data_IF_408390081996
#
_entry.id   IF_408390081996
#
_cell.length_a   1.000
_cell.length_b   1.000
_cell.length_c   1.000
_cell.angle_alpha   90.00
_cell.angle_beta   90.00
_cell.angle_gamma   90.00
#
_symmetry.space_group_name_H-M   'P 1'
#
loop_
_entity.id
_entity.type
_entity.pdbx_description
1 polymer ?
#
# COMPACT_ATOMS: atom_id res chain seq x y z
N UNK A 1 17.71 -3.82 15.32
CA UNK A 1 18.80 -5.10 15.37
C UNK A 1 18.41 -6.40 15.73
N UNK A 2 17.83 -6.45 16.82
CA UNK A 2 17.36 -7.85 17.72
C UNK A 2 16.29 -8.21 16.76
N UNK A 3 15.44 -7.90 15.68
CA UNK A 3 14.60 -8.71 14.90
C UNK A 3 15.20 -9.36 13.65
N UNK A 4 15.94 -9.12 13.11
CA UNK A 4 16.64 -9.40 11.58
C UNK A 4 16.80 -11.05 12.06
N UNK A 5 17.68 -11.03 13.26
CA UNK A 5 18.23 -12.44 13.61
C UNK A 5 17.33 -13.89 13.58
N UNK A 6 16.43 -13.55 14.40
CA UNK A 6 15.25 -14.10 14.24
C UNK A 6 14.43 -14.71 12.64
N UNK A 7 14.33 -13.64 11.83
CA UNK A 7 13.98 -13.87 10.91
C UNK A 7 14.51 -14.41 9.66
N UNK A 8 15.89 -13.98 9.88
CA UNK A 8 16.63 -14.85 9.01
C UNK A 8 17.53 -16.77 9.32
N UNK A 9 17.08 -16.65 10.94
CA UNK A 9 16.87 -17.74 11.08
C UNK A 9 15.54 -18.80 10.78
N UNK A 10 14.59 -18.22 11.21
CA UNK A 10 13.70 -18.84 11.80
C UNK A 10 12.29 -18.73 10.15
N UNK A 11 12.79 -17.88 9.14
CA UNK A 11 12.01 -17.85 8.09
C UNK A 11 11.08 -16.55 8.22
N UNK A 12 11.53 -15.64 9.79
CA UNK A 12 10.03 -14.47 9.77
C UNK A 12 10.31 -13.40 9.06
N UNK A 13 9.21 -12.39 9.11
CA UNK A 13 9.36 -11.44 8.49
C UNK A 13 9.14 -10.02 9.31
N UNK A 14 9.22 -10.65 10.25
CA UNK A 14 8.66 -9.07 11.57
C UNK A 14 9.58 -7.86 11.61
N UNK A 15 11.03 -8.28 11.23
CA UNK A 15 11.87 -7.01 10.43
C UNK A 15 11.24 -6.41 9.66
N UNK A 16 10.62 -6.78 8.76
CA UNK A 16 9.87 -5.70 7.44
C UNK A 16 8.72 -4.82 7.77
N UNK A 17 7.76 -5.45 8.95
CA UNK A 17 7.34 -4.59 10.05
C UNK A 17 7.49 -3.04 10.28
N UNK A 18 7.75 -2.10 10.07
CA UNK A 18 8.17 -0.81 10.01
C UNK A 18 7.85 0.05 11.61
N UNK A 19 7.02 -0.91 12.24
CA UNK A 19 6.33 -0.14 13.48
C UNK A 19 7.86 -0.56 14.84
N UNK A 20 8.09 -1.96 14.76
CA UNK A 20 9.44 -2.18 15.51
C UNK A 20 10.68 -1.37 15.31
N UNK A 21 11.02 -0.75 14.10
CA UNK A 21 11.89 0.06 13.63
C UNK A 21 11.65 1.62 14.50
N UNK A 22 10.83 1.68 14.88
CA UNK A 22 10.78 3.38 15.25
C UNK A 22 11.78 3.97 16.17
N UNK A 23 11.35 3.07 17.55
CA UNK A 23 12.59 3.79 18.08
C UNK A 23 13.68 3.59 16.94
N UNK A 24 14.62 3.16 16.43
CA UNK A 24 15.49 3.23 15.85
C UNK A 24 15.70 4.21 15.10
N UNK A 25 14.80 4.85 14.44
CA UNK A 25 13.94 5.86 13.40
C UNK A 25 14.04 6.77 13.86
N UNK A 26 13.78 6.78 15.41
CA UNK A 26 13.94 8.28 16.23
C UNK A 26 15.86 8.19 16.63
N UNK A 27 15.85 7.67 16.99
CA UNK A 27 17.14 7.49 17.64
C UNK A 27 17.97 8.17 16.50
N UNK A 28 18.03 7.40 15.65
CA UNK A 28 19.04 7.97 14.02
C UNK A 28 18.72 9.37 13.61
N UNK A 29 17.23 10.26 13.69
CA UNK A 29 16.72 11.45 13.51
C UNK A 29 17.46 12.27 14.72
N UNK A 30 17.32 11.79 16.27
CA UNK A 30 17.98 12.72 17.15
C UNK A 30 19.27 12.81 17.11
N UNK A 31 20.28 11.98 16.78
CA UNK A 31 21.61 11.34 16.16
C UNK A 31 21.72 12.76 15.21
N UNK A 32 21.46 12.52 14.33
CA UNK A 32 21.79 12.94 13.29
C UNK A 32 21.52 14.83 13.32
N UNK A 33 20.41 15.01 13.97
CA UNK A 33 20.01 16.28 14.58
C UNK A 33 21.21 16.96 15.31
N UNK A 34 21.52 16.66 16.68
CA UNK A 34 22.31 16.42 17.52
C UNK A 34 23.64 17.13 16.63
N UNK A 35 24.34 15.78 16.22
CA UNK A 35 25.37 15.99 14.42
C UNK A 35 25.44 17.40 13.89
N UNK A 36 24.86 17.73 13.57
CA UNK A 36 24.14 19.14 12.42
C UNK A 36 24.36 20.10 13.99
N UNK A 37 23.61 20.43 14.87
CA UNK A 37 23.47 21.13 16.15
C UNK A 37 24.92 21.42 16.67
N UNK A 38 25.59 20.60 16.95
CA UNK A 38 26.66 20.31 17.52
C UNK A 38 27.89 20.63 16.79
N UNK A 39 27.60 20.56 15.32
CA UNK A 39 28.40 21.16 14.59
C UNK A 39 28.24 22.50 14.15
N UNK A 40 27.45 22.88 14.03
CA UNK A 40 27.15 24.43 13.37
C UNK A 40 26.84 25.56 14.86
N UNK A 41 27.09 24.99 16.23
CA UNK A 41 26.87 25.78 17.22
C UNK A 41 28.39 26.16 17.61
N UNK A 42 29.51 25.09 17.16
CA UNK A 42 30.64 24.90 18.10
C UNK A 42 31.44 26.54 17.98
N UNK A 43 31.58 27.20 19.45
CA UNK A 43 31.77 28.52 19.72
C UNK A 43 33.73 28.54 19.20
N UNK A 44 34.23 27.36 19.01
CA UNK A 44 35.68 28.03 18.41
C UNK A 44 35.86 27.69 17.11
N UNK A 45 34.55 27.17 15.97
CA UNK A 45 34.95 26.47 14.76
C UNK A 45 35.26 27.64 13.53
N UNK A 46 36.25 26.90 12.95
CA UNK A 46 36.32 27.61 11.84
C UNK A 46 35.69 28.17 10.85
N UNK A 47 35.12 28.94 10.33
CA UNK A 47 33.98 30.11 9.34
C UNK A 47 33.95 29.09 8.32
N UNK A 48 34.87 28.38 7.77
CA UNK A 48 34.90 27.62 6.88
C UNK A 48 33.80 25.75 7.01
N UNK A 49 34.15 25.74 8.29
CA UNK A 49 33.74 24.43 8.61
C UNK A 49 32.00 24.45 8.90
N UNK A 50 31.84 25.84 9.86
CA UNK A 50 30.68 25.90 9.74
C UNK A 50 29.60 26.23 8.90
N UNK A 51 30.30 26.81 7.51
CA UNK A 51 29.34 27.12 6.47
C UNK A 51 29.65 25.75 5.81
N UNK A 52 30.49 24.96 5.48
CA UNK A 52 30.07 23.54 5.08
C UNK A 52 29.02 22.69 5.73
N UNK A 53 29.17 22.78 7.11
CA UNK A 53 27.90 22.05 7.65
C UNK A 53 26.58 22.52 7.84
N UNK A 54 26.40 23.79 7.40
CA UNK A 54 24.93 24.56 7.30
C UNK A 54 24.57 24.17 5.44
N UNK A 55 25.48 24.37 4.88
CA UNK A 55 25.71 23.53 3.64
C UNK A 55 24.94 22.37 3.52
N UNK A 56 25.28 21.41 3.99
CA UNK A 56 25.07 20.23 4.25
C UNK A 56 23.68 19.95 5.20
N UNK A 57 23.51 20.66 5.62
CA UNK A 57 21.98 20.68 6.47
C UNK A 57 20.98 21.11 5.41
N UNK A 58 21.05 22.40 5.11
CA UNK A 58 20.20 22.79 4.14
C UNK A 58 20.09 21.56 3.30
N UNK A 59 21.36 20.98 2.46
CA UNK A 59 20.73 20.15 1.36
C UNK A 59 20.14 18.50 1.96
N UNK A 60 20.34 18.36 2.90
CA UNK A 60 19.71 17.32 3.69
C UNK A 60 18.09 17.31 3.66
N UNK A 61 17.64 18.98 4.16
CA UNK A 61 16.88 19.24 4.57
C UNK A 61 15.71 18.87 2.51
N UNK A 62 16.43 19.77 2.17
CA UNK A 62 15.99 20.30 0.14
C UNK A 62 15.67 18.57 -0.31
N UNK A 63 16.73 17.81 -0.06
CA UNK A 63 16.55 16.30 -0.03
C UNK A 63 15.56 15.41 0.49
N UNK A 64 14.89 16.02 1.62
CA UNK A 64 13.74 15.14 2.62
C UNK A 64 12.28 16.07 1.96
N UNK A 65 12.60 17.22 1.51
CA UNK A 65 11.53 17.62 0.66
C UNK A 65 10.82 17.01 -1.01
N UNK A 66 12.08 17.25 -1.69
CA UNK A 66 11.81 16.29 -2.48
C UNK A 66 11.39 14.96 -2.59
N UNK A 67 11.66 14.22 -1.34
CA UNK A 67 11.59 12.79 -1.43
C UNK A 67 10.13 12.68 -0.69
N UNK A 68 9.79 13.61 0.13
CA UNK A 68 8.04 14.00 0.09
C UNK A 68 7.41 14.34 -0.65
N UNK A 69 7.64 14.80 -1.50
CA UNK A 69 7.36 15.30 -3.00
C UNK A 69 6.76 14.34 -3.96
N UNK A 70 7.64 13.53 -4.17
CA UNK A 70 8.19 12.19 -4.53
C UNK A 70 7.33 11.51 -4.22
N UNK A 71 7.36 10.86 -3.16
CA UNK A 71 6.59 9.65 -2.33
C UNK A 71 5.10 9.97 -2.35
N UNK A 72 4.49 11.78 -2.58
CA UNK A 72 3.18 11.88 -1.88
C UNK A 72 2.84 11.90 -3.63
N UNK A 73 3.25 11.55 -4.74
CA UNK A 73 2.59 11.16 -6.06
C UNK A 73 2.48 9.80 -6.48
N UNK A 74 3.05 8.91 -5.34
CA UNK A 74 2.83 7.45 -5.50
C UNK A 74 1.06 7.23 -4.84
N UNK A 75 0.82 6.17 -5.48
CA UNK A 75 -1.34 6.52 -5.31
C UNK A 75 -0.68 5.36 -4.01
N UNK A 76 -0.06 4.27 -3.85
CA UNK A 76 0.36 3.26 -3.75
C UNK A 76 1.93 3.11 -2.88
N UNK A 77 2.30 3.55 -1.63
CA UNK A 77 4.19 3.33 -1.48
C UNK A 77 4.13 2.33 -0.41
N UNK A 78 5.49 2.32 0.49
CA UNK A 78 5.51 1.66 1.83
C UNK A 78 4.36 1.48 3.01
N UNK A 79 3.57 3.05 2.68
CA UNK A 79 3.07 2.88 4.32
C UNK A 79 1.80 2.52 3.80
N UNK A 80 1.02 2.31 2.81
CA UNK A 80 -0.31 1.82 2.05
C UNK A 80 -0.38 -0.44 2.50
N UNK A 81 0.57 -0.60 2.87
CA UNK A 81 1.05 -2.30 2.81
C UNK A 81 1.16 -2.79 1.50
N UNK A 82 2.12 -2.34 0.71
CA UNK A 82 2.53 -2.48 -0.79
C UNK A 82 2.05 -3.65 -1.34
N UNK A 83 2.00 -5.10 -0.62
CA UNK A 83 1.67 -6.46 -0.46
C UNK A 83 0.19 -6.23 -0.90
N UNK A 84 -0.60 -5.62 -0.19
CA UNK A 84 -2.18 -5.57 0.14
C UNK A 84 -2.96 -4.11 -1.18
N UNK A 85 -2.06 -3.50 -1.73
CA UNK A 85 -2.97 -2.68 -2.44
C UNK A 85 -2.08 -2.18 -3.70
N UNK A 86 -1.13 -2.70 -3.74
CA UNK A 86 -0.22 -2.47 -4.69
C UNK A 86 -1.38 -2.24 -6.60
N UNK A 87 -1.83 -2.83 -6.82
CA UNK A 87 -3.20 -3.24 -7.84
C UNK A 87 -4.45 -2.55 -7.38
N UNK A 88 -4.72 -2.10 -6.52
CA UNK A 88 -5.41 -1.36 -6.19
C UNK A 88 -5.79 -0.16 -7.19
N UNK A 89 -4.71 0.43 -7.80
CA UNK A 89 -5.19 1.87 -8.34
C UNK A 89 -5.58 1.40 -9.69
N UNK A 90 -5.13 0.38 -10.51
CA UNK A 90 -5.60 -0.29 -11.65
C UNK A 90 -6.80 -1.52 -11.54
N UNK A 91 -7.16 -1.74 -10.11
CA UNK A 91 -8.66 -2.40 -10.14
C UNK A 91 -9.49 -1.19 -10.20
N UNK A 92 -9.32 -0.12 -9.73
CA UNK A 92 -10.17 1.30 -9.37
C UNK A 92 -10.56 1.80 -11.23
N UNK A 93 -9.42 2.04 -11.19
CA UNK A 93 -9.63 2.38 -12.89
C UNK A 93 -10.39 1.44 -13.80
N UNK A 94 -10.25 -0.02 -13.80
CA UNK A 94 -11.16 -0.76 -14.73
C UNK A 94 -12.60 -0.66 -14.28
N UNK A 95 -12.24 -1.15 -12.70
CA UNK A 95 -14.09 -0.84 -12.17
C UNK A 95 -14.74 0.38 -12.26
N UNK A 96 -13.71 1.92 -12.53
CA UNK A 96 -14.72 3.21 -11.93
C UNK A 96 -14.95 3.54 -13.89
N UNK A 97 -14.46 2.90 -15.49
CA UNK A 97 -14.82 2.84 -16.47
C UNK A 97 -16.28 2.25 -16.45
N UNK A 98 -17.04 1.21 -15.93
CA UNK A 98 -17.75 0.10 -16.19
C UNK A 98 -18.97 1.40 -15.44
N UNK A 99 -20.13 1.14 -15.63
CA UNK A 99 -21.45 1.61 -15.37
C UNK A 99 -22.25 0.89 -14.59
N UNK A 100 -22.69 1.52 -13.67
CA UNK A 100 -23.21 0.61 -12.22
C UNK A 100 -22.74 -0.69 -12.06
N UNK A 101 -21.34 -1.04 -11.70
CA UNK A 101 -20.88 -2.22 -11.84
C UNK A 101 -21.01 -2.66 -10.34
N UNK A 102 -20.88 -3.81 -9.93
CA UNK A 102 -20.93 -4.90 -8.66
C UNK A 102 -19.51 -5.37 -8.69
N UNK A 103 -19.11 -5.27 -7.27
CA UNK A 103 -17.40 -5.53 -7.08
C UNK A 103 -17.85 -6.93 -5.81
N UNK A 104 -17.64 -8.04 -5.67
CA UNK A 104 -17.86 -9.28 -4.82
C UNK A 104 -16.12 -9.25 -4.58
N UNK A 105 -16.41 -10.05 -3.16
CA UNK A 105 -15.11 -10.01 -2.35
C UNK A 105 -15.72 -10.65 -1.73
N UNK A 106 -14.62 -12.03 -1.17
CA UNK A 106 -14.54 -12.71 0.10
C UNK A 106 -13.29 -12.43 1.18
N UNK A 107 -12.82 -11.33 0.60
CA UNK A 107 -11.86 -11.05 1.52
C UNK A 107 -12.11 -10.30 2.84
N UNK A 108 -10.99 -10.11 3.79
CA UNK A 108 -11.06 -9.46 5.00
C UNK A 108 -11.90 -8.00 4.81
N UNK A 109 -12.55 -7.24 5.34
CA UNK A 109 -13.34 -5.95 4.94
C UNK A 109 -12.41 -4.82 5.04
N UNK A 110 -11.25 -5.09 5.91
CA UNK A 110 -10.04 -3.98 5.92
C UNK A 110 -9.14 -4.00 4.26
N UNK A 111 -9.01 -4.57 3.22
CA UNK A 111 -8.64 -5.24 2.00
C UNK A 111 -10.11 -4.58 1.00
N UNK A 112 -11.14 -4.97 1.11
CA UNK A 112 -12.27 -3.99 0.31
C UNK A 112 -12.58 -2.67 0.81
N UNK A 113 -12.48 -1.89 1.80
CA UNK A 113 -12.24 -0.66 1.93
C UNK A 113 -10.97 -0.21 1.90
N UNK A 114 -9.88 -0.90 1.31
CA UNK A 114 -8.50 0.02 0.27
C UNK A 114 -8.89 0.20 -0.53
N UNK A 115 -9.50 -0.78 -1.13
CA UNK A 115 -10.02 0.06 -2.56
C UNK A 115 -11.19 0.65 -2.78
N UNK A 116 -11.91 0.74 -2.38
CA UNK A 116 -13.32 1.52 -2.15
C UNK A 116 -12.94 3.11 -2.19
N UNK A 117 -12.03 3.06 -1.25
CA UNK A 117 -11.50 4.76 -1.09
C UNK A 117 -11.01 5.35 -2.85
N UNK A 118 -10.61 4.60 -3.76
CA UNK A 118 -10.72 5.04 -5.05
C UNK A 118 -11.66 4.41 -5.96
N UNK A 119 -12.80 3.98 -5.69
CA UNK A 119 -13.91 3.69 -6.18
C UNK A 119 -14.75 4.98 -6.67
N UNK A 120 -16.03 5.08 -7.55
CA UNK A 120 -16.85 5.87 -7.76
C UNK A 120 -17.75 5.69 -7.06
N UNK A 121 -18.92 6.66 -6.11
CA UNK A 121 -19.47 6.41 -5.25
C UNK A 121 -21.21 5.74 -6.19
N UNK A 122 -20.95 5.37 -7.44
CA UNK A 122 -22.12 4.23 -8.21
C UNK A 122 -21.84 3.22 -7.88
N UNK A 123 -20.39 2.38 -8.04
CA UNK A 123 -19.69 1.30 -7.90
C UNK A 123 -20.40 0.96 -6.40
N UNK A 124 -20.95 -0.47 -6.26
CA UNK A 124 -21.64 -1.19 -5.75
C UNK A 124 -20.82 -2.28 -4.64
N UNK A 125 -20.59 -2.43 -3.88
CA UNK A 125 -19.64 -3.34 -2.95
C UNK A 125 -20.36 -4.58 -2.72
N UNK A 126 -20.29 -5.69 -2.27
CA UNK A 126 -21.19 -7.18 -2.27
C UNK A 126 -19.81 -7.77 -1.56
N UNK A 127 -19.81 -7.71 0.02
CA UNK A 127 -19.34 -8.57 0.65
C UNK A 127 -19.45 -9.85 1.08
N UNK A 128 -18.83 -10.94 0.99
CA UNK A 128 -19.26 -12.66 1.31
C UNK A 128 -18.12 -12.88 2.14
N UNK A 129 -19.07 -14.10 3.25
CA UNK A 129 -18.54 -14.73 4.39
C UNK A 129 -18.00 -15.96 3.89
N UNK A 130 -17.00 -16.45 3.69
CA UNK A 130 -16.63 -18.08 3.28
C UNK A 130 -17.12 -18.62 4.39
N UNK A 131 -17.73 -20.13 3.61
CA UNK A 131 -17.91 -20.51 2.09
C UNK A 131 -18.78 -20.07 1.45
N UNK A 132 -19.88 -19.09 1.62
CA UNK A 132 -20.77 -19.24 1.30
C UNK A 132 -20.83 -18.35 -0.25
N UNK A 133 -21.68 -18.86 -1.22
CA UNK A 133 -21.49 -18.44 -3.10
C UNK A 133 -22.33 -17.27 -2.56
N UNK A 134 -22.43 -16.22 -2.86
CA UNK A 134 -23.12 -15.24 -3.01
C UNK A 134 -23.98 -15.33 -4.22
N UNK A 135 -25.66 -14.75 -3.55
CA UNK A 135 -26.49 -14.56 -5.20
C UNK A 135 -25.77 -13.34 -5.91
N UNK A 136 -25.52 -13.32 -7.35
CA UNK A 136 -25.54 -12.19 -8.25
C UNK A 136 -26.23 -11.78 -8.51
N UNK A 137 -26.85 -10.94 -8.16
CA UNK A 137 -28.37 -9.78 -9.05
C UNK A 137 -28.02 -9.69 -10.00
N UNK A 138 -28.80 -9.90 -11.09
CA UNK A 138 -28.54 -9.90 -12.66
C UNK A 138 -28.87 -8.03 -12.90
N UNK A 139 -29.08 -7.35 -11.86
CA UNK A 139 -29.29 -6.20 -12.11
C UNK A 139 -27.80 -5.33 -12.43
N UNK A 140 -26.95 -5.86 -12.20
CA UNK A 140 -25.67 -5.07 -12.19
C UNK A 140 -24.85 -5.58 -13.57
N UNK A 141 -24.53 -4.92 -14.71
CA UNK A 141 -23.52 -4.71 -15.19
C UNK A 141 -22.46 -3.84 -15.93
N UNK A 142 -21.21 -4.72 -15.74
CA UNK A 142 -20.65 -6.01 -15.48
C UNK A 142 -20.38 -6.21 -13.87
N UNK A 143 -20.13 -7.39 -13.56
CA UNK A 143 -19.89 -7.82 -12.14
C UNK A 143 -18.63 -8.60 -12.01
N UNK A 144 -17.87 -8.11 -11.37
CA UNK A 144 -16.40 -7.71 -10.99
C UNK A 144 -16.24 -8.83 -9.49
N UNK A 145 -15.37 -9.61 -9.65
CA UNK A 145 -14.53 -10.31 -8.11
C UNK A 145 -13.36 -9.82 -8.01
N UNK A 146 -13.16 -9.19 -6.80
CA UNK A 146 -11.84 -8.89 -6.01
C UNK A 146 -11.18 -9.81 -5.59
N UNK A 147 -10.08 -10.40 -6.40
CA UNK A 147 -8.95 -10.86 -5.61
C UNK A 147 -10.02 -12.50 -4.76
N UNK A 148 -10.76 -13.27 -5.48
CA UNK A 148 -11.55 -14.25 -4.94
C UNK A 148 -10.12 -15.45 -4.31
N UNK A 149 -10.79 -15.59 -3.27
CA UNK A 149 -10.18 -17.06 -3.15
C UNK A 149 -10.40 -18.02 -3.97
N UNK A 150 -9.46 -19.12 -3.76
CA UNK A 150 -10.42 -20.61 -4.83
C UNK A 150 -11.61 -21.31 -4.42
N UNK A 151 -12.22 -20.85 -3.49
CA UNK A 151 -13.72 -21.33 -2.75
C UNK A 151 -14.62 -20.61 -3.73
N UNK A 152 -14.34 -19.27 -3.57
CA UNK A 152 -15.26 -18.13 -4.01
C UNK A 152 -15.11 -18.52 -5.77
N UNK A 153 -14.04 -18.98 -6.70
CA UNK A 153 -13.57 -19.48 -7.65
C UNK A 153 -14.54 -20.02 -8.20
N UNK A 154 -14.17 -21.48 -7.74
CA UNK A 154 -14.86 -22.11 -8.00
C UNK A 154 -16.22 -22.31 -7.65
N UNK A 155 -16.80 -21.77 -6.73
CA UNK A 155 -18.13 -21.65 -6.63
C UNK A 155 -19.18 -20.90 -7.75
N UNK A 156 -18.03 -19.07 -8.21
CA UNK A 156 -18.82 -18.83 -9.84
C UNK A 156 -19.00 -19.93 -10.30
N UNK A 157 -17.58 -20.08 -10.83
CA UNK A 157 -17.30 -21.42 -12.10
C UNK A 157 -18.82 -22.56 -12.01
N UNK A 158 -19.20 -22.55 -11.09
CA UNK A 158 -20.31 -23.84 -11.66
C UNK A 158 -21.51 -23.05 -12.10
N UNK A 159 -22.03 -21.92 -11.72
CA UNK A 159 -22.69 -20.99 -12.42
C UNK A 159 -22.44 -19.78 -13.46
N UNK A 160 -21.10 -19.56 -13.63
CA UNK A 160 -20.99 -18.66 -14.54
C UNK A 160 -19.73 -18.87 -15.06
N UNK A 161 -19.30 -17.87 -15.96
CA UNK A 161 -18.29 -17.74 -16.78
C UNK A 161 -17.26 -16.72 -15.96
N UNK A 162 -16.02 -17.15 -15.56
CA UNK A 162 -14.88 -15.83 -15.21
C UNK A 162 -13.95 -15.98 -16.19
N UNK A 163 -13.73 -14.45 -16.86
CA UNK A 163 -12.41 -13.75 -17.37
C UNK A 163 -11.95 -13.17 -16.35
N UNK A 164 -10.50 -13.41 -16.40
CA UNK A 164 -9.80 -12.63 -15.65
C UNK A 164 -9.23 -11.31 -16.72
N UNK A 165 -9.51 -10.10 -15.76
CA UNK A 165 -9.26 -8.75 -16.19
C UNK A 165 -7.62 -8.18 -16.49
N UNK A 166 -7.75 -8.09 -17.97
CA UNK A 166 -6.17 -8.02 -18.39
C UNK A 166 -5.46 -6.40 -17.64
N UNK A 167 -4.33 -6.47 -17.23
CA UNK A 167 -3.84 -5.63 -16.20
C UNK A 167 -3.88 -5.82 -15.13
N UNK A 168 -4.87 -6.28 -14.54
CA UNK A 168 -4.70 -6.74 -13.33
C UNK A 168 -4.17 -7.91 -12.33
N UNK A 169 -3.18 -8.60 -13.25
CA UNK A 169 -2.29 -9.42 -12.17
C UNK A 169 -3.13 -9.97 -11.52
N UNK A 170 -4.56 -10.72 -11.52
CA UNK A 170 -5.21 -11.80 -11.49
C UNK A 170 -5.74 -11.31 -9.84
N UNK A 171 -5.91 -9.95 -10.00
CA UNK A 171 -6.98 -9.54 -8.54
C UNK A 171 -8.27 -8.86 -9.23
N UNK A 172 -8.54 -9.06 -10.58
CA UNK A 172 -9.97 -8.56 -11.09
C UNK A 172 -10.25 -9.69 -11.93
N UNK A 173 -11.46 -10.24 -11.59
CA UNK A 173 -12.26 -10.96 -12.55
C UNK A 173 -13.46 -10.37 -12.80
N UNK A 174 -13.88 -10.75 -14.21
CA UNK A 174 -15.53 -10.73 -14.46
C UNK A 174 -16.39 -11.56 -14.63
N UNK A 175 -17.15 -11.55 -14.57
CA UNK A 175 -18.42 -12.53 -14.63
C UNK A 175 -19.32 -12.53 -15.66
N UNK A 176 -19.37 -13.41 -16.74
CA UNK A 176 -20.41 -13.84 -17.90
C UNK A 176 -20.86 -14.80 -17.90
#
# INVERSE_FOLDING_TARGET
MALIGPDVILGGRRSSITRYAIPSYLGIQIAVAYLITAKTTAINGNTKHLKRWQYGAIALLFCGIISCIVSAQFPVWWHKSHSKSRYNPQVAEIVNQAKNPLVVSDKIPGIMFSLSHSLNPDVHLQMVLPPGIPQIPNTFSPIFVYRPTETLKQGIKTNHQLTEEPHSKSWLWRVE
#
